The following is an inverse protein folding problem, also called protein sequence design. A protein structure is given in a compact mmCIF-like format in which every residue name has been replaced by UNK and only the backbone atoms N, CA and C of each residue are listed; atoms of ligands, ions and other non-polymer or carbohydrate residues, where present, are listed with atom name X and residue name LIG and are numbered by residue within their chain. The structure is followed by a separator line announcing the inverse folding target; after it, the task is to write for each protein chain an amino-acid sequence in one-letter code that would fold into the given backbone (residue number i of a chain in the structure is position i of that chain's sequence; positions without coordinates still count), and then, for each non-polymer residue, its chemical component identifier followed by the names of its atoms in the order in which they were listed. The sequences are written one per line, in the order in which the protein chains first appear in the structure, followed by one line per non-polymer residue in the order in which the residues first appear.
data_IF_845968527474
#
_entry.id   IF_845968527474
#
_cell.length_a   1.000
_cell.length_b   1.000
_cell.length_c   1.000
_cell.angle_alpha   90.00
_cell.angle_beta   90.00
_cell.angle_gamma   90.00
#
_symmetry.space_group_name_H-M   'P 1'
#
loop_
_entity.id
_entity.type
_entity.pdbx_description
1 polymer ?
#
# COMPACT_ATOMS: atom_id res chain seq x y z
N UNK A 1 11.58 -7.54 -14.36
CA UNK A 1 11.55 -8.84 -13.73
C UNK A 1 12.60 -9.24 -14.20
N UNK A 2 13.37 -9.40 -15.68
CA UNK A 2 14.51 -9.75 -15.86
C UNK A 2 15.61 -9.07 -15.38
N UNK A 3 16.11 -7.89 -14.65
CA UNK A 3 16.93 -6.89 -14.81
C UNK A 3 16.67 -7.13 -13.38
N UNK A 4 16.11 -7.81 -12.16
CA UNK A 4 15.98 -8.01 -10.99
C UNK A 4 16.02 -9.84 -11.18
N UNK A 5 16.83 -10.35 -12.22
CA UNK A 5 17.57 -11.26 -12.55
C UNK A 5 16.54 -13.02 -12.58
N UNK A 6 15.35 -12.80 -12.90
CA UNK A 6 14.29 -13.51 -13.30
C UNK A 6 14.69 -14.22 -14.81
N UNK A 7 15.01 -15.53 -14.40
CA UNK A 7 15.52 -16.41 -15.89
C UNK A 7 14.37 -16.98 -16.81
N UNK A 8 13.53 -16.86 -16.14
CA UNK A 8 11.69 -17.61 -16.77
C UNK A 8 10.81 -16.15 -16.15
N UNK A 9 9.88 -15.66 -17.12
CA UNK A 9 9.05 -14.88 -16.87
C UNK A 9 7.77 -15.57 -17.69
N UNK A 10 6.59 -16.04 -17.14
CA UNK A 10 5.25 -16.98 -17.67
C UNK A 10 3.98 -15.70 -17.48
N UNK A 11 3.85 -15.01 -18.50
CA UNK A 11 2.71 -14.17 -17.59
C UNK A 11 1.09 -15.02 -18.65
N UNK A 12 0.35 -15.17 -17.38
CA UNK A 12 -0.66 -16.17 -17.95
C UNK A 12 -1.83 -15.38 -17.24
N UNK A 13 -2.95 -15.43 -18.14
CA UNK A 13 -4.44 -14.36 -17.74
C UNK A 13 -4.38 -13.13 -17.66
N UNK A 14 -5.38 -12.42 -17.45
CA UNK A 14 -5.71 -10.83 -17.37
C UNK A 14 -5.60 -10.55 -16.20
N UNK A 15 -5.58 -10.98 -14.93
CA UNK A 15 -5.61 -10.76 -13.12
C UNK A 15 -4.44 -11.37 -12.74
N UNK A 16 -4.12 -10.77 -11.43
CA UNK A 16 -2.94 -11.72 -10.18
C UNK A 16 -3.41 -13.53 -10.22
N UNK A 17 -4.87 -13.02 -9.82
CA UNK A 17 -5.94 -14.32 -9.12
C UNK A 17 -5.14 -15.65 -10.16
N UNK A 18 -5.35 -15.34 -11.97
CA UNK A 18 -5.44 -16.04 -13.09
C UNK A 18 -4.06 -16.90 -13.25
N UNK A 19 -2.82 -15.59 -12.65
CA UNK A 19 -1.68 -15.97 -12.63
C UNK A 19 -0.92 -16.91 -11.52
N UNK A 20 -1.49 -16.99 -10.46
CA UNK A 20 -1.59 -17.45 -9.20
C UNK A 20 -1.91 -18.82 -9.33
N UNK A 21 -3.23 -18.92 -9.83
CA UNK A 21 -3.81 -20.38 -9.82
C UNK A 21 -3.26 -20.80 -11.34
N UNK A 22 -2.27 -20.24 -11.93
CA UNK A 22 -1.21 -21.00 -12.94
C UNK A 22 -0.42 -21.58 -12.02
N UNK A 23 0.66 -20.59 -11.53
CA UNK A 23 1.74 -21.18 -11.04
C UNK A 23 1.71 -22.41 -9.96
N UNK A 24 0.01 -22.25 -8.74
CA UNK A 24 -0.08 -23.06 -7.88
C UNK A 24 -0.52 -24.86 -8.22
N UNK A 25 -1.31 -24.75 -9.57
CA UNK A 25 -1.77 -25.70 -10.27
C UNK A 25 -1.11 -26.54 -11.37
N UNK A 26 -0.08 -25.40 -11.74
CA UNK A 26 0.49 -26.05 -13.01
C UNK A 26 2.36 -26.00 -12.91
N UNK A 27 2.65 -25.15 -12.53
CA UNK A 27 4.45 -24.35 -12.45
C UNK A 27 4.75 -25.29 -11.26
N UNK A 28 4.50 -24.92 -10.19
CA UNK A 28 4.70 -25.90 -8.92
C UNK A 28 4.65 -27.45 -9.17
N UNK A 29 3.81 -28.03 -9.46
CA UNK A 29 3.43 -29.45 -9.22
C UNK A 29 4.46 -29.86 -11.00
N UNK A 30 4.69 -29.10 -11.72
CA UNK A 30 5.69 -29.52 -12.89
C UNK A 30 6.74 -29.69 -12.40
N UNK A 31 7.73 -28.48 -11.73
CA UNK A 31 8.77 -28.33 -10.87
C UNK A 31 9.08 -29.13 -10.00
N UNK A 32 8.17 -29.33 -9.05
CA UNK A 32 8.48 -31.22 -8.49
C UNK A 32 8.57 -32.20 -8.92
N UNK A 33 7.68 -32.44 -10.14
CA UNK A 33 8.08 -34.15 -10.92
C UNK A 33 9.17 -34.21 -11.33
N UNK A 34 9.86 -32.70 -11.43
CA UNK A 34 11.26 -33.14 -12.26
C UNK A 34 12.23 -32.99 -10.89
N UNK A 35 11.52 -32.97 -9.73
CA UNK A 35 12.55 -33.51 -8.45
C UNK A 35 13.08 -31.83 -8.15
N UNK A 36 12.70 -30.75 -8.50
CA UNK A 36 13.53 -29.17 -7.91
C UNK A 36 12.56 -29.02 -6.79
N UNK A 37 13.52 -28.48 -6.60
CA UNK A 37 12.71 -27.74 -4.86
C UNK A 37 12.27 -26.47 -5.05
N UNK A 38 11.43 -26.60 -5.35
CA UNK A 38 10.04 -25.94 -5.82
C UNK A 38 9.56 -24.74 -4.87
N UNK A 39 10.10 -23.20 -4.52
CA UNK A 39 9.22 -22.88 -3.38
C UNK A 39 8.50 -22.01 -4.44
N UNK A 40 7.07 -21.54 -3.67
CA UNK A 40 5.72 -20.67 -3.68
C UNK A 40 6.72 -19.86 -3.09
N UNK A 41 6.08 -18.47 -3.51
CA UNK A 41 6.70 -17.01 -2.32
C UNK A 41 5.49 -16.07 -2.90
N UNK A 42 4.08 -16.01 -1.99
CA UNK A 42 3.05 -14.99 -2.89
C UNK A 42 3.83 -14.20 -2.12
N UNK A 43 2.80 -13.03 -3.14
CA UNK A 43 3.11 -11.51 -2.95
C UNK A 43 2.43 -10.75 -1.67
N UNK A 44 1.38 -11.73 -1.20
CA UNK A 44 0.66 -10.36 -0.22
C UNK A 44 0.11 -11.16 1.29
N UNK A 45 -0.29 -12.73 0.29
CA UNK A 45 -1.19 -12.99 1.54
C UNK A 45 -0.77 -14.65 2.23
N UNK A 46 0.34 -14.37 3.10
CA UNK A 46 1.18 -15.40 3.72
C UNK A 46 1.58 -14.70 4.95
N UNK A 47 1.70 -15.31 6.20
CA UNK A 47 2.57 -15.12 7.25
C UNK A 47 3.57 -14.28 7.75
N UNK A 48 4.62 -15.00 6.85
CA UNK A 48 5.76 -14.46 6.38
C UNK A 48 6.01 -13.29 6.00
N UNK A 49 5.26 -13.21 5.05
CA UNK A 49 5.11 -11.59 3.96
C UNK A 49 4.42 -10.38 5.10
N UNK A 50 3.47 -10.58 5.81
CA UNK A 50 3.19 -9.86 7.01
C UNK A 50 4.27 -9.77 8.19
N UNK A 51 4.77 -10.89 8.69
CA UNK A 51 6.09 -10.63 9.92
C UNK A 51 7.35 -10.24 8.88
N UNK A 52 7.93 -10.02 7.74
CA UNK A 52 8.65 -9.35 7.37
C UNK A 52 8.29 -8.08 7.22
N UNK A 53 6.85 -7.68 6.86
CA UNK A 53 6.74 -5.99 7.00
C UNK A 53 6.68 -5.22 8.04
N UNK A 54 6.05 -6.04 8.90
CA UNK A 54 6.06 -5.69 10.43
C UNK A 54 7.58 -4.98 10.84
N UNK A 55 8.42 -5.42 10.33
CA UNK A 55 10.10 -5.36 10.85
C UNK A 55 9.65 -3.43 10.88
N UNK A 56 8.74 -2.96 10.04
CA UNK A 56 8.91 -1.65 9.36
C UNK A 56 8.23 -0.70 10.74
N UNK A 57 7.56 -1.26 11.68
CA UNK A 57 6.99 -0.84 13.05
C UNK A 57 8.16 -1.00 13.97
N UNK A 58 8.91 -1.60 13.90
CA UNK A 58 9.94 -2.32 15.08
C UNK A 58 11.47 -0.73 14.65
N UNK A 59 11.55 -1.00 13.76
CA UNK A 59 12.51 0.34 12.91
C UNK A 59 12.33 1.65 13.00
N UNK A 60 10.82 1.96 12.88
CA UNK A 60 10.11 3.21 13.27
C UNK A 60 10.40 3.75 14.51
N UNK A 61 10.29 2.53 15.56
CA UNK A 61 10.48 2.68 16.94
C UNK A 61 11.59 2.95 17.49
N UNK A 62 12.33 2.23 16.93
CA UNK A 62 14.14 2.50 17.69
C UNK A 62 14.53 4.38 16.60
N UNK A 63 14.22 4.47 15.77
CA UNK A 63 14.19 5.82 15.07
C UNK A 63 13.90 7.17 15.65
N UNK A 64 12.41 6.65 15.76
CA UNK A 64 11.99 7.69 16.98
C UNK A 64 12.36 7.58 18.69
N UNK A 65 13.03 6.77 18.99
CA UNK A 65 13.71 6.97 20.26
C UNK A 65 15.21 7.02 20.35
N UNK A 66 15.69 6.74 19.09
CA UNK A 66 17.12 7.04 19.01
C UNK A 66 17.82 8.53 18.27
N UNK A 67 17.01 8.79 16.96
CA UNK A 67 16.95 9.96 15.85
C UNK A 67 16.58 10.91 16.36
N UNK A 68 15.61 10.78 16.19
CA UNK A 68 14.44 11.91 16.84
C UNK A 68 14.75 12.43 18.11
N UNK A 69 14.67 11.99 19.50
CA UNK A 69 14.75 12.15 20.72
C UNK A 69 13.30 12.18 20.95
N UNK A 70 12.61 11.61 20.77
CA UNK A 70 11.46 11.32 21.80
C UNK A 70 10.95 10.79 22.19
N UNK A 71 10.95 11.24 23.86
CA UNK A 71 11.15 10.34 25.02
C UNK A 71 9.83 9.54 24.87
N UNK A 72 8.59 10.27 23.94
CA UNK A 72 7.04 9.29 24.29
C UNK A 72 7.37 8.18 22.72
N UNK A 73 8.25 8.67 22.13
CA UNK A 73 8.09 8.16 20.44
C UNK A 73 6.94 7.62 19.59
N UNK A 74 7.07 6.43 19.08
CA UNK A 74 5.93 6.29 18.58
C UNK A 74 4.39 6.47 19.12
N UNK A 75 3.89 6.97 20.23
CA UNK A 75 3.47 6.91 21.41
C UNK A 75 2.70 8.55 20.76
N UNK A 76 3.77 9.10 20.27
CA UNK A 76 3.26 10.35 19.79
C UNK A 76 2.77 10.90 18.12
N UNK A 77 2.80 9.54 17.57
CA UNK A 77 2.67 9.60 16.10
C UNK A 77 0.77 9.54 15.89
N UNK A 78 0.68 10.40 15.64
CA UNK A 78 -1.32 10.48 15.24
C UNK A 78 -1.75 9.43 14.22
N UNK A 79 -0.73 8.98 13.15
CA UNK A 79 -0.85 8.36 12.10
C UNK A 79 0.25 7.63 11.17
N UNK A 80 -0.30 6.40 10.71
CA UNK A 80 0.99 5.94 9.90
C UNK A 80 -0.01 5.58 8.77
N UNK A 81 0.67 6.12 7.80
CA UNK A 81 -0.09 5.80 6.47
C UNK A 81 0.34 5.07 5.59
N UNK A 82 -0.23 3.57 5.02
CA UNK A 82 -0.14 2.94 4.36
C UNK A 82 -1.30 2.91 2.91
N UNK A 83 -0.15 2.09 1.55
CA UNK A 83 -1.05 1.86 0.99
C UNK A 83 -1.50 0.45 1.28
N UNK A 84 -2.43 0.22 0.14
CA UNK A 84 -3.37 -1.27 0.13
C UNK A 84 -3.72 -1.49 -1.01
N UNK A 85 -2.55 -2.83 -1.63
CA UNK A 85 -3.29 -3.67 -3.24
C UNK A 85 -3.75 -4.77 -2.53
N UNK A 86 -2.89 -5.85 -2.17
CA UNK A 86 -3.34 -7.40 -1.53
C UNK A 86 -3.12 -7.49 -0.28
N UNK A 87 -2.68 -6.65 0.61
CA UNK A 87 -2.46 -6.27 1.94
C UNK A 87 -1.63 -6.82 2.47
N UNK A 88 -0.70 -6.83 2.08
CA UNK A 88 0.45 -7.55 2.61
C UNK A 88 1.35 -6.56 3.43
N UNK A 89 1.60 -5.71 3.43
CA UNK A 89 2.46 -4.33 3.51
C UNK A 89 1.32 -3.99 5.02
N UNK A 90 0.14 -3.48 4.71
CA UNK A 90 -0.46 -3.40 5.58
C UNK A 90 -0.79 -4.22 6.84
N UNK A 91 -1.27 -5.25 6.60
CA UNK A 91 -1.11 -6.39 7.48
C UNK A 91 0.23 -6.64 8.52
N UNK A 92 1.63 -6.45 7.94
CA UNK A 92 2.54 -6.58 8.45
C UNK A 92 2.89 -4.88 9.48
N UNK A 93 2.15 -4.04 8.88
CA UNK A 93 1.86 -2.52 9.85
C UNK A 93 0.88 -2.83 10.55
N UNK A 94 -0.30 -3.37 10.53
CA UNK A 94 -1.17 -3.88 11.79
C UNK A 94 -0.52 -4.90 12.76
N UNK A 95 0.50 -5.74 12.54
CA UNK A 95 0.65 -6.48 13.68
C UNK A 95 1.89 -6.07 13.93
N UNK A 96 3.12 -5.35 13.82
CA UNK A 96 3.83 -4.22 14.56
C UNK A 96 3.22 -3.74 14.91
N UNK A 97 2.22 -2.76 14.84
CA UNK A 97 1.29 -2.02 15.71
C UNK A 97 0.90 -2.71 16.97
N UNK A 98 0.13 -3.59 16.85
CA UNK A 98 -0.72 -4.71 17.68
C UNK A 98 0.56 -5.55 18.72
N UNK A 99 1.73 -5.75 18.21
CA UNK A 99 2.67 -6.26 18.70
C UNK A 99 3.33 -5.03 19.75
N UNK A 100 3.52 -3.77 19.53
CA UNK A 100 3.47 -2.64 20.55
C UNK A 100 2.86 -1.69 21.33
N UNK A 101 1.92 -2.23 21.08
CA UNK A 101 0.27 -1.96 21.75
C UNK A 101 0.13 -0.57 21.18
N UNK A 102 0.20 -0.02 19.83
CA UNK A 102 0.04 0.94 19.48
C UNK A 102 -1.19 1.11 18.54
N UNK A 103 -2.07 0.26 18.15
CA UNK A 103 -3.12 -0.12 17.38
C UNK A 103 -4.35 0.50 17.78
N UNK A 104 -4.30 0.66 19.35
CA UNK A 104 -5.29 1.33 19.78
C UNK A 104 -5.03 2.95 19.71
N UNK A 105 -4.05 2.91 20.09
CA UNK A 105 -3.61 5.03 19.92
C UNK A 105 -3.33 5.68 18.76
N UNK A 106 -2.84 5.15 17.79
CA UNK A 106 -2.13 4.97 16.68
C UNK A 106 -2.96 5.03 15.34
N UNK A 107 -3.79 6.04 14.84
CA UNK A 107 -4.44 5.72 13.61
C UNK A 107 -3.67 5.32 12.65
N UNK A 108 -4.05 3.97 11.83
CA UNK A 108 -3.40 3.38 10.46
C UNK A 108 -4.25 3.23 9.67
N UNK A 109 -4.15 4.83 8.34
CA UNK A 109 -4.57 4.75 7.26
C UNK A 109 -4.29 4.25 6.54
N UNK A 110 -5.29 2.86 5.79
CA UNK A 110 -5.18 2.31 4.78
C UNK A 110 -5.53 2.98 3.62
N UNK A 111 -4.56 3.06 2.40
CA UNK A 111 -4.86 3.96 1.23
C UNK A 111 -5.52 3.11 0.10
N UNK A 112 -6.26 3.22 -0.67
CA UNK A 112 -6.21 3.17 -1.79
C UNK A 112 -6.60 3.90 -2.87
N UNK A 113 -6.61 3.34 -4.38
CA UNK A 113 -7.00 4.47 -5.04
C UNK A 113 -8.69 4.04 -5.84
N UNK A 114 -9.74 4.57 -6.73
CA UNK A 114 -10.47 4.72 -6.92
C UNK A 114 -10.26 3.39 -8.18
N UNK A 115 -11.22 2.55 -8.09
CA UNK A 115 -11.08 1.32 -8.60
C UNK A 115 -9.65 0.28 -8.93
N UNK A 116 -9.30 0.46 -7.93
CA UNK A 116 -8.36 -0.82 -7.27
C UNK A 116 -8.39 -0.64 -5.25
N UNK A 117 -9.98 -0.52 -5.02
CA UNK A 117 -10.39 -0.28 -4.02
C UNK A 117 -10.97 -1.46 -3.31
N UNK A 118 -10.21 -2.52 -3.17
CA UNK A 118 -11.00 -3.88 -2.77
C UNK A 118 -11.13 -4.35 -1.35
N UNK A 119 -10.11 -3.83 -0.87
CA UNK A 119 -10.22 -3.33 1.20
C UNK A 119 -11.52 -1.92 1.52
N UNK A 120 -11.31 -0.79 1.04
CA UNK A 120 -12.52 -0.28 0.84
C UNK A 120 -13.62 -0.64 0.49
N UNK A 121 -13.81 -1.00 -0.71
CA UNK A 121 -15.35 -1.67 -0.29
C UNK A 121 -15.77 -2.48 0.19
N UNK A 122 -15.26 -3.54 0.18
CA UNK A 122 -15.19 -4.76 1.80
C UNK A 122 -15.65 -3.94 2.72
N UNK A 123 -15.02 -3.16 3.32
CA UNK A 123 -15.32 -2.35 4.37
C UNK A 123 -16.24 -1.68 4.38
N UNK A 124 -17.22 -1.13 3.79
CA UNK A 124 -18.16 -0.25 3.58
C UNK A 124 -19.70 -0.90 3.74
N UNK A 125 -19.06 -2.41 2.67
CA UNK A 125 -20.37 -3.24 2.24
C UNK A 125 -19.90 -4.29 3.70
N UNK A 126 -19.37 -4.17 4.41
CA UNK A 126 -19.05 -5.41 6.05
C UNK A 126 -19.07 -6.39 5.00
N UNK A 127 -18.44 -6.51 3.79
CA UNK A 127 -18.43 -8.13 3.41
C UNK A 127 -17.28 -8.43 2.35
N UNK A 128 -16.83 -9.25 2.87
CA UNK A 128 -14.89 -9.36 1.70
C UNK A 128 -15.27 -9.71 0.10
N UNK A 129 -15.76 -8.63 -0.54
CA UNK A 129 -15.85 -8.94 -2.21
C UNK A 129 -14.58 -8.59 -2.85
N UNK A 130 -14.97 -9.23 -4.16
CA UNK A 130 -14.29 -9.45 -4.72
C UNK A 130 -14.57 -8.51 -5.98
N UNK A 131 -13.70 -7.44 -6.40
CA UNK A 131 -13.54 -6.08 -7.47
C UNK A 131 -14.37 -7.15 -8.95
N UNK A 132 -15.09 -6.28 -9.95
CA UNK A 132 -15.45 -6.77 -11.26
C UNK A 132 -13.99 -6.78 -11.76
N UNK A 133 -12.90 -5.68 -11.86
CA UNK A 133 -11.95 -5.18 -12.74
C UNK A 133 -10.78 -4.57 -11.80
N UNK A 134 -9.93 -3.86 -12.49
CA UNK A 134 -9.17 -3.08 -12.05
C UNK A 134 -9.02 -2.06 -13.02
N UNK A 135 -9.61 -0.97 -12.70
CA UNK A 135 -9.93 0.42 -13.35
C UNK A 135 -8.37 1.45 -13.22
N UNK A 136 -8.01 1.50 -11.79
CA UNK A 136 -6.75 2.62 -11.92
C UNK A 136 -5.59 2.13 -12.60
N UNK A 137 -5.27 3.23 -12.63
CA UNK A 137 -3.76 3.40 -12.79
C UNK A 137 -2.51 3.08 -11.78
N UNK A 138 -2.75 2.67 -10.77
CA UNK A 138 -2.17 2.33 -9.86
C UNK A 138 -2.37 0.60 -9.54
N UNK A 139 -1.54 0.04 -10.91
CA UNK A 139 -1.69 -1.43 -10.72
C UNK A 139 -1.36 -1.98 -10.06
N UNK A 140 -0.17 -1.76 -9.30
CA UNK A 140 0.50 -2.00 -8.03
C UNK A 140 -0.36 -2.26 -6.95
N UNK A 141 -1.50 -1.64 -6.56
CA UNK A 141 -2.45 -1.10 -6.00
C UNK A 141 -3.79 -2.94 -6.44
N UNK A 142 -3.74 -3.35 -7.62
CA UNK A 142 -4.49 -4.17 -8.71
C UNK A 142 -5.02 -5.46 -8.31
N UNK A 143 -5.10 -6.07 -6.75
CA UNK A 143 -6.07 -6.64 -6.45
C UNK A 143 -7.41 -6.69 -6.06
N UNK A 144 -7.49 -7.08 -6.93
CA UNK A 144 -9.45 -7.57 -6.91
C UNK A 144 -10.28 -7.67 -5.90
N UNK A 145 -9.43 -8.95 -4.67
CA UNK A 145 -9.35 -9.10 -3.35
C UNK A 145 -8.64 -9.21 -2.66
N UNK A 146 -9.00 -8.12 -1.70
CA UNK A 146 -7.56 -8.08 -0.55
C UNK A 146 -8.06 -9.27 -0.08
N UNK A 147 -6.67 -9.52 0.69
CA UNK A 147 -6.39 -10.85 2.05
C UNK A 147 -7.33 -10.74 2.94
N UNK A 148 -8.15 -12.20 3.32
CA UNK A 148 -8.83 -12.26 4.38
C UNK A 148 -8.22 -11.60 4.98
N UNK A 149 -7.13 -11.59 6.20
CA UNK A 149 -6.24 -11.39 7.36
C UNK A 149 -5.96 -9.53 6.99
N UNK A 150 -6.47 -8.86 5.67
CA UNK A 150 -6.65 -7.72 5.77
C UNK A 150 -8.07 -7.01 5.74
N UNK A 151 -8.94 -7.72 5.38
CA UNK A 151 -10.80 -7.22 5.98
C UNK A 151 -10.26 -7.80 7.37
N UNK A 152 -9.89 -8.69 8.09
CA UNK A 152 -10.39 -8.90 9.41
C UNK A 152 -9.41 -8.11 10.21
N UNK A 153 -8.51 -7.52 10.15
CA UNK A 153 -7.80 -6.55 10.62
C UNK A 153 -8.28 -4.98 10.75
N UNK A 154 -8.79 -4.91 9.14
CA UNK A 154 -9.18 -3.54 9.38
C UNK A 154 -11.03 -3.32 9.94
N UNK A 155 -11.48 -4.37 9.98
CA UNK A 155 -13.04 -4.20 10.74
C UNK A 155 -13.16 -4.91 12.22
N UNK A 156 -11.75 -5.41 13.01
CA UNK A 156 -11.39 -6.36 13.93
C UNK A 156 -11.96 -4.64 15.20
N UNK A 157 -12.43 -4.85 15.95
CA UNK A 157 -12.84 -4.19 17.21
C UNK A 157 -11.43 -3.70 17.89
N UNK A 158 -10.51 -2.02 17.70
CA UNK A 158 -9.77 -1.51 18.64
C UNK A 158 -8.47 -1.64 17.73
N UNK A 159 -8.47 -2.18 16.61
CA UNK A 159 -7.70 -1.52 15.61
C UNK A 159 -8.09 -0.48 15.18
N UNK A 160 -7.19 0.98 15.33
CA UNK A 160 -7.71 2.27 14.61
C UNK A 160 -7.49 2.69 13.46
N UNK A 161 -8.12 1.77 12.49
CA UNK A 161 -7.78 1.71 10.92
C UNK A 161 -8.88 2.55 10.65
N UNK A 162 -8.48 3.16 9.61
CA UNK A 162 -9.32 4.25 9.03
C UNK A 162 -8.76 4.12 7.25
N UNK A 163 -10.41 3.18 6.48
CA UNK A 163 -9.90 3.05 5.08
C UNK A 163 -10.53 4.06 4.21
N UNK A 164 -9.98 4.42 3.27
CA UNK A 164 -10.24 5.31 2.66
C UNK A 164 -9.29 5.49 0.66
N UNK A 165 -9.94 5.92 -0.14
CA UNK A 165 -9.66 5.91 -1.31
C UNK A 165 -9.21 7.38 -2.28
N UNK A 166 -8.39 7.51 -2.71
CA UNK A 166 -8.13 8.86 -3.80
C UNK A 166 -8.19 8.18 -5.22
N UNK A 167 -8.39 9.65 -5.80
CA UNK A 167 -8.45 9.26 -7.44
C UNK A 167 -6.93 8.77 -7.98
N UNK A 168 -7.04 8.56 -9.13
CA UNK A 168 -5.98 8.17 -9.81
C UNK A 168 -4.96 10.07 -10.04
N UNK A 169 -6.35 11.02 -10.32
CA UNK A 169 -5.86 12.77 -10.19
C UNK A 169 -4.80 12.40 -9.18
N UNK A 170 -5.44 12.60 -7.77
CA UNK A 170 -5.11 12.94 -6.77
C UNK A 170 -3.39 11.62 -6.34
N UNK A 171 -3.20 10.74 -6.68
CA UNK A 171 -2.28 9.70 -6.69
C UNK A 171 -1.10 10.12 -7.59
N UNK A 172 -1.17 10.81 -8.69
CA UNK A 172 -0.26 11.29 -9.35
C UNK A 172 -0.09 12.58 -9.08
N UNK A 173 -0.80 13.38 -8.17
CA UNK A 173 -0.22 14.36 -7.82
C UNK A 173 0.84 14.64 -7.12
N UNK A 174 0.56 13.37 -5.94
CA UNK A 174 1.14 13.00 -4.93
C UNK A 174 2.97 12.14 -5.21
N UNK A 175 2.54 11.59 -6.45
CA UNK A 175 3.84 11.73 -7.38
C UNK A 175 4.80 12.92 -7.62
N UNK A 176 4.07 13.28 -8.15
CA UNK A 176 5.08 14.86 -8.67
C UNK A 176 5.14 15.66 -7.39
N UNK A 177 4.71 16.17 -6.62
CA UNK A 177 5.24 16.67 -5.53
C UNK A 177 6.21 15.67 -4.63
N UNK A 178 5.86 14.64 -4.45
CA UNK A 178 7.15 13.75 -4.12
C UNK A 178 8.80 13.97 -4.91
N UNK A 179 8.61 13.85 -5.78
CA UNK A 179 9.46 14.08 -7.10
C UNK A 179 10.03 15.62 -7.27
N UNK A 180 9.06 16.94 -7.03
CA UNK A 180 9.57 17.88 -6.92
C UNK A 180 10.26 18.29 -5.43
N UNK A 181 9.65 17.71 -4.22
CA UNK A 181 10.18 18.35 -2.74
C UNK A 181 10.98 17.14 -2.78
N UNK A 182 11.49 15.75 -2.73
CA UNK A 182 12.43 15.08 -2.30
C UNK A 182 13.54 14.48 -3.32
N UNK A 183 12.61 14.38 -4.82
CA UNK A 183 13.48 13.85 -5.84
C UNK A 183 13.69 12.79 -5.93
N UNK A 184 12.44 12.23 -5.19
CA UNK A 184 12.26 10.23 -5.73
C UNK A 184 10.82 10.08 -6.40
N UNK A 185 11.12 9.42 -7.15
CA UNK A 185 10.33 9.59 -8.27
C UNK A 185 9.56 7.86 -7.54
N UNK A 186 7.68 8.06 -7.53
CA UNK A 186 7.41 6.97 -7.09
C UNK A 186 5.97 6.61 -8.12
N UNK A 187 5.75 5.05 -7.90
CA UNK A 187 4.36 4.98 -8.94
C UNK A 187 3.06 5.47 -8.04
N UNK A 188 1.87 5.91 -8.58
CA UNK A 188 0.58 6.27 -7.99
C UNK A 188 0.35 5.19 -6.86
N UNK A 189 0.62 3.94 -7.11
CA UNK A 189 0.16 3.24 -5.99
C UNK A 189 0.89 3.60 -4.47
N UNK A 190 2.48 4.53 -4.79
CA UNK A 190 3.04 5.17 -3.44
C UNK A 190 2.45 6.81 -3.05
N UNK A 191 2.18 7.07 -4.41
CA UNK A 191 1.84 8.68 -4.54
C UNK A 191 0.45 8.59 -3.77
N UNK A 192 -0.68 7.72 -3.87
CA UNK A 192 -1.64 7.97 -3.14
C UNK A 192 -1.29 8.53 -1.63
N UNK A 193 0.09 7.79 -0.75
CA UNK A 193 -0.08 8.23 0.48
C UNK A 193 0.57 9.52 0.82
N UNK A 194 0.99 10.02 -0.18
CA UNK A 194 1.75 11.42 -0.27
C UNK A 194 0.64 12.27 -0.47
N UNK A 195 -0.16 12.08 -1.52
CA UNK A 195 -1.59 12.40 -1.87
C UNK A 195 -2.60 13.07 -0.66
N UNK A 196 -3.01 11.94 0.21
CA UNK A 196 -3.25 11.87 1.44
C UNK A 196 -2.77 13.48 2.50
N UNK A 197 -1.61 13.91 2.38
CA UNK A 197 -1.21 14.60 3.72
C UNK A 197 -1.22 16.53 2.39
N UNK A 198 -2.52 16.12 1.22
CA UNK A 198 -2.39 17.47 0.12
C UNK A 198 -3.92 17.84 0.77
N UNK A 199 -3.91 19.06 0.33
CA UNK A 199 -5.12 19.63 0.40
C UNK A 199 -6.34 19.43 1.39
N UNK A 200 -5.64 19.09 2.67
CA UNK A 200 -6.63 19.00 4.13
C UNK A 200 -7.34 17.67 3.69
N UNK A 201 -6.98 16.69 3.16
CA UNK A 201 -7.24 15.21 3.18
C UNK A 201 -7.23 14.74 4.84
N UNK A 202 -5.82 14.68 5.43
CA UNK A 202 -5.86 14.18 6.55
C UNK A 202 -6.52 14.87 7.34
N UNK A 203 -7.06 15.65 7.52
CA UNK A 203 -7.56 16.86 8.55
C UNK A 203 -9.25 16.03 8.67
N UNK A 204 -9.39 16.04 7.21
CA UNK A 204 -10.85 15.18 7.01
C UNK A 204 -10.92 13.34 7.35
N UNK A 205 -9.81 12.92 7.14
CA UNK A 205 -9.99 11.55 8.14
C UNK A 205 -9.74 11.47 9.69
N UNK A 206 -8.87 12.58 10.15
CA UNK A 206 -8.72 12.66 11.50
C UNK A 206 -8.75 13.95 11.87
N UNK A 207 -10.49 14.39 12.09
CA UNK A 207 -10.96 15.53 12.15
C UNK A 207 -10.24 16.65 13.63
N UNK A 208 -9.34 15.55 14.59
CA UNK A 208 -8.96 16.10 15.86
C UNK A 208 -7.36 16.44 15.42
N UNK A 209 -6.99 16.19 14.13
CA UNK A 209 -5.50 16.05 14.01
C UNK A 209 -5.05 17.80 14.57
N UNK A 210 -3.92 17.96 14.94
CA UNK A 210 -3.38 19.39 15.24
C UNK A 210 -2.05 19.19 14.38
N UNK A 211 -1.69 20.46 13.92
CA UNK A 211 -0.24 21.14 13.39
C UNK A 211 1.10 20.39 13.95
N UNK A 212 0.59 20.55 15.28
CA UNK A 212 2.04 19.80 15.87
C UNK A 212 2.09 18.21 15.86
N UNK A 213 1.28 17.24 15.50
CA UNK A 213 0.85 15.92 15.73
C UNK A 213 1.95 15.29 14.84
N UNK A 214 2.37 14.14 14.42
CA UNK A 214 3.40 13.45 13.62
C UNK A 214 2.45 12.71 13.28
N UNK A 215 2.62 12.64 11.26
CA UNK A 215 2.36 11.55 10.58
C UNK A 215 3.21 10.59 10.23
N UNK A 216 3.47 9.37 10.03
CA UNK A 216 4.15 8.71 9.62
C UNK A 216 3.75 8.35 8.31
N UNK A 217 4.19 8.25 7.28
CA UNK A 217 4.04 8.24 5.76
C UNK A 217 4.81 7.29 5.05
N UNK A 218 4.55 5.57 4.78
CA UNK A 218 5.50 5.09 4.16
C UNK A 218 5.41 5.19 2.28
N UNK A 219 6.41 5.45 2.33
CA UNK A 219 7.15 5.51 0.99
C UNK A 219 7.16 4.38 0.38
N UNK A 220 6.69 3.70 -0.40
CA UNK A 220 6.94 2.23 -1.11
C UNK A 220 7.88 2.63 -2.37
N UNK A 221 8.25 3.96 -3.42
CA UNK A 221 8.63 3.32 -3.87
C UNK A 221 8.02 3.37 -5.22
N UNK A 222 8.28 1.97 -5.93
CA UNK A 222 7.86 1.35 -6.84
C UNK A 222 8.66 1.21 -8.50
N UNK A 223 8.50 0.00 -9.12
CA UNK A 223 9.51 -0.30 -10.66
C UNK A 223 8.52 0.47 -11.41
N UNK A 224 6.90 0.70 -11.68
CA UNK A 224 5.95 0.72 -12.79
C UNK A 224 6.46 2.33 -12.71
N UNK A 225 7.33 3.30 -12.78
CA UNK A 225 7.28 4.64 -13.18
C UNK A 225 8.90 5.00 -13.75
N UNK A 226 8.35 6.15 -14.55
CA UNK A 226 9.92 6.40 -14.95
C UNK A 226 9.50 8.32 -15.34
N UNK A 227 10.62 8.67 -16.29
CA UNK A 227 10.14 10.31 -15.75
C UNK A 227 9.45 10.57 -17.07
N UNK A 228 9.77 9.55 -18.41
CA UNK A 228 8.40 10.25 -19.03
C UNK A 228 6.82 9.42 -19.03
N UNK A 229 6.75 8.84 -18.11
CA UNK A 229 5.41 8.43 -17.24
C UNK A 229 4.60 9.28 -16.44
N UNK A 230 5.77 9.73 -16.10
CA UNK A 230 5.45 11.19 -14.92
C UNK A 230 5.21 12.38 -15.42
N UNK A 231 6.29 11.92 -16.93
CA UNK A 231 5.35 14.02 -18.09
C UNK A 231 4.31 13.59 -18.43
N UNK A 232 3.66 11.93 -18.63
CA UNK A 232 2.30 11.97 -19.25
C UNK A 232 1.42 12.11 -18.33
N UNK A 233 1.38 11.66 -17.19
CA UNK A 233 0.67 11.94 -15.95
C UNK A 233 -0.01 13.52 -15.74
N UNK A 234 1.43 14.36 -16.02
CA UNK A 234 1.72 15.22 -15.66
C UNK A 234 0.45 16.32 -17.18
N UNK A 235 0.52 16.26 -17.73
CA UNK A 235 -0.08 16.08 -18.95
C UNK A 235 -1.70 16.04 -19.02
N UNK A 236 -2.03 14.57 -18.36
CA UNK A 236 -3.39 14.15 -18.69
C UNK A 236 -4.07 14.62 -17.59
N UNK A 237 -3.64 14.51 -16.25
CA UNK A 237 -4.41 15.02 -14.76
C UNK A 237 -4.09 16.75 -14.68
N UNK A 238 -2.84 17.06 -15.12
CA UNK A 238 -2.56 18.50 -14.01
C UNK A 238 -3.30 19.49 -15.27
N UNK A 239 -2.50 19.49 -16.24
CA UNK A 239 -2.74 20.40 -17.41
C UNK A 239 -3.67 20.27 -17.81
N UNK A 240 -4.50 19.57 -18.24
CA UNK A 240 -6.11 19.03 -19.09
C UNK A 240 -6.80 19.67 -17.92
N UNK A 241 -6.62 19.53 -16.62
CA UNK A 241 -7.90 19.87 -15.88
C UNK A 241 -7.71 21.79 -15.47
N UNK A 242 -6.57 22.18 -16.43
CA UNK A 242 -6.29 23.34 -15.87
C UNK A 242 -5.82 23.98 -14.21
N UNK A 243 -4.75 22.74 -13.83
CA UNK A 243 -4.56 23.19 -12.60
C UNK A 243 -3.09 23.46 -13.20
N UNK A 244 -2.27 24.80 -13.40
CA UNK A 244 -1.17 25.48 -13.71
C UNK A 244 -0.65 26.28 -12.48
N UNK A 245 0.11 25.21 -11.86
CA UNK A 245 0.93 25.98 -10.57
C UNK A 245 1.18 27.56 -11.16
#
# INVERSE_FOLDING_TARGET
MRVAGATDIVQRGESWVEADAHLREVVLPESQSRGENAVYVPPFDDPAVWAGNSTIVDELIEDFQGHIGDDQGMRNVKAVVCSVGGGGLFCGVVEGMKRHWLAQITNIIALETEGADSLYTSVQKKEHVTLPAITSIATSLGARKVAVKAYEFATEPGNNVICAKLSDEEAVLGCLELAEWERVLVEPACGVNVAVCMNGKLKQLIPDLKQSDKVVVVVCGGSNVNVDMMAEWKKQYVVANGKTN
#
